data_IF_951435950780
#
_entry.id   IF_951435950780
#
_cell.length_a   1.000
_cell.length_b   1.000
_cell.length_c   1.000
_cell.angle_alpha   90.00
_cell.angle_beta   90.00
_cell.angle_gamma   90.00
#
_symmetry.space_group_name_H-M   'P 1'
#
loop_
_entity.id
_entity.type
_entity.pdbx_description
1 polymer ?
#
# COMPACT_ATOMS: atom_id res chain seq x y z
N UNK A 1 -10.54 45.63 27.48
CA UNK A 1 -11.17 44.08 27.39
C UNK A 1 -11.39 43.46 25.92
N UNK A 2 -10.62 41.99 25.65
CA UNK A 2 -10.79 41.61 24.69
C UNK A 2 -11.78 41.08 24.40
N UNK A 3 -12.49 41.80 22.95
CA UNK A 3 -13.36 40.91 22.36
C UNK A 3 -12.73 39.67 21.66
N UNK A 4 -14.11 38.58 21.59
CA UNK A 4 -13.52 37.22 21.72
C UNK A 4 -13.28 37.34 19.23
N UNK A 5 -12.46 36.67 19.14
CA UNK A 5 -13.09 36.83 17.08
C UNK A 5 -13.57 35.84 16.61
N UNK A 6 -14.26 36.25 15.68
CA UNK A 6 -15.47 35.48 15.16
C UNK A 6 -15.31 34.35 14.51
N UNK A 7 -16.24 33.43 14.74
CA UNK A 7 -16.24 32.06 13.81
C UNK A 7 -16.35 32.15 12.63
N UNK A 8 -15.37 31.91 11.81
CA UNK A 8 -15.28 31.09 10.57
C UNK A 8 -15.54 29.71 10.45
N UNK A 9 -16.77 29.19 10.66
CA UNK A 9 -17.17 28.35 10.04
C UNK A 9 -17.24 28.35 8.68
N UNK A 10 -16.80 27.35 7.54
CA UNK A 10 -17.42 26.65 6.20
C UNK A 10 -16.47 25.52 5.59
N UNK A 11 -17.40 24.76 5.66
CA UNK A 11 -16.64 23.26 5.24
C UNK A 11 -15.47 23.06 4.09
N UNK A 12 -14.97 22.37 4.52
CA UNK A 12 -14.01 21.52 3.84
C UNK A 12 -13.98 19.62 4.47
N UNK A 13 -14.55 19.24 3.71
CA UNK A 13 -14.38 17.86 4.18
C UNK A 13 -15.21 16.93 5.34
N UNK A 14 -16.42 16.50 5.30
CA UNK A 14 -17.05 15.40 6.45
C UNK A 14 -15.75 14.72 6.47
N UNK A 15 -15.65 14.68 7.87
CA UNK A 15 -14.86 13.66 8.54
C UNK A 15 -15.75 12.70 8.04
N UNK A 16 -15.08 11.33 7.23
CA UNK A 16 -15.76 10.12 7.45
C UNK A 16 -15.13 9.35 8.74
N UNK A 17 -15.77 9.53 10.11
CA UNK A 17 -15.55 8.92 10.98
C UNK A 17 -15.83 7.62 10.72
N UNK A 18 -14.77 6.47 10.59
CA UNK A 18 -15.19 5.37 10.39
C UNK A 18 -16.15 5.12 11.98
N UNK A 19 -17.29 4.66 12.12
CA UNK A 19 -18.09 3.94 13.25
C UNK A 19 -17.54 2.87 14.02
N UNK A 20 -16.33 2.52 13.55
CA UNK A 20 -15.41 1.90 14.19
C UNK A 20 -14.25 2.84 15.30
N UNK A 21 -13.73 2.62 16.07
CA UNK A 21 -13.06 2.86 16.88
C UNK A 21 -11.35 2.33 16.31
N UNK A 22 -10.52 3.29 16.86
CA UNK A 22 -9.15 3.00 16.40
C UNK A 22 -8.36 1.99 17.31
N UNK A 23 -7.68 0.90 16.33
CA UNK A 23 -7.71 -0.21 17.75
C UNK A 23 -6.34 -0.55 17.24
N UNK A 24 -5.62 -0.95 18.58
CA UNK A 24 -4.03 -1.54 18.49
C UNK A 24 -3.29 -0.12 17.40
N UNK A 25 -2.21 -1.06 16.80
CA UNK A 25 -1.27 -0.26 16.19
C UNK A 25 -0.09 0.12 16.63
N UNK A 26 0.07 0.41 17.85
CA UNK A 26 0.66 1.29 18.86
C UNK A 26 2.24 1.11 17.88
N UNK A 27 2.82 0.45 17.68
CA UNK A 27 4.16 0.25 16.94
C UNK A 27 4.23 0.76 16.21
N UNK A 28 3.14 0.75 15.08
CA UNK A 28 3.43 1.41 13.82
C UNK A 28 3.32 2.68 14.28
N UNK A 29 2.32 3.18 14.77
CA UNK A 29 2.31 5.02 15.61
C UNK A 29 3.44 5.01 16.04
N UNK A 30 4.13 4.80 16.70
CA UNK A 30 5.62 4.80 17.52
C UNK A 30 6.61 5.20 16.49
N UNK A 31 6.59 4.14 15.44
CA UNK A 31 7.78 4.30 14.47
C UNK A 31 7.30 5.49 13.81
N UNK A 32 6.49 5.62 13.09
CA UNK A 32 5.99 6.78 12.17
C UNK A 32 6.28 7.85 13.22
N UNK A 33 5.96 7.85 14.41
CA UNK A 33 6.22 9.12 15.17
C UNK A 33 7.74 9.60 15.60
N UNK A 34 8.94 8.38 15.53
CA UNK A 34 10.03 8.69 15.69
C UNK A 34 10.44 9.04 14.45
N UNK A 35 10.20 7.95 13.32
CA UNK A 35 10.72 8.93 11.98
C UNK A 35 10.49 10.50 11.70
N UNK A 36 9.08 10.73 12.51
CA UNK A 36 8.55 12.38 11.56
C UNK A 36 9.23 13.31 12.68
N UNK A 37 9.61 12.99 13.75
CA UNK A 37 10.94 13.60 14.60
C UNK A 37 12.02 13.10 14.23
N UNK A 38 12.90 12.38 13.36
CA UNK A 38 14.26 12.13 13.18
C UNK A 38 14.19 12.77 11.35
N UNK A 39 15.57 12.61 11.09
CA UNK A 39 16.06 13.20 9.77
C UNK A 39 15.41 12.84 8.73
N UNK A 40 15.12 13.61 7.83
CA UNK A 40 14.32 13.58 6.35
C UNK A 40 15.43 12.39 5.66
N UNK A 41 15.28 11.40 5.29
CA UNK A 41 16.37 10.94 4.27
C UNK A 41 16.01 10.42 2.55
N UNK A 42 14.64 9.92 2.72
CA UNK A 42 13.87 9.40 1.49
C UNK A 42 12.30 9.49 1.74
N UNK A 43 12.01 8.79 0.42
CA UNK A 43 10.45 8.60 0.31
C UNK A 43 10.03 7.37 0.87
N UNK A 44 8.99 7.28 1.71
CA UNK A 44 8.97 5.97 2.31
C UNK A 44 7.79 5.62 1.28
N UNK A 45 7.28 4.27 0.86
CA UNK A 45 6.21 3.67 0.08
C UNK A 45 5.65 3.14 1.22
N UNK A 46 4.63 3.01 1.87
CA UNK A 46 4.04 2.53 2.89
C UNK A 46 2.70 1.29 1.99
N UNK A 47 3.07 0.13 1.94
CA UNK A 47 2.30 -0.95 1.15
C UNK A 47 1.71 -1.38 2.21
N UNK A 48 0.31 -2.44 1.72
CA UNK A 48 0.11 -3.57 2.99
C UNK A 48 -1.65 -4.09 2.25
N UNK A 49 -2.26 -4.80 2.90
CA UNK A 49 -3.31 -5.09 1.58
C UNK A 49 -4.47 -4.22 2.17
N UNK A 50 -5.46 -4.26 0.91
CA UNK A 50 -6.40 -3.58 1.17
C UNK A 50 -7.45 -3.44 2.58
N UNK A 51 -7.56 -2.71 3.28
CA UNK A 51 -8.58 -2.86 4.18
C UNK A 51 -7.88 -3.36 5.37
N UNK A 52 -6.00 -3.06 5.64
CA UNK A 52 -5.64 -3.82 6.45
C UNK A 52 -5.08 -2.40 7.52
N UNK A 53 -5.79 -1.07 7.39
CA UNK A 53 -5.38 0.14 7.96
C UNK A 53 -4.87 1.11 7.80
N UNK A 54 -4.17 1.31 6.73
CA UNK A 54 -3.41 2.68 6.27
C UNK A 54 -3.72 3.52 6.35
N UNK A 55 -4.69 4.10 5.68
CA UNK A 55 -5.24 5.13 5.98
C UNK A 55 -5.47 5.73 6.86
N UNK A 56 -6.35 4.98 7.51
CA UNK A 56 -6.58 4.72 9.43
C UNK A 56 -5.61 5.45 10.11
N UNK A 57 -4.34 4.81 10.13
CA UNK A 57 -3.30 4.70 10.67
C UNK A 57 -2.71 6.21 10.57
N UNK A 58 -3.03 6.57 9.30
CA UNK A 58 -2.02 7.73 8.92
C UNK A 58 -2.81 9.49 9.45
N UNK A 59 -4.21 8.76 9.17
CA UNK A 59 -5.51 9.84 9.88
C UNK A 59 -5.24 9.27 11.40
N UNK A 60 -4.85 8.54 12.12
CA UNK A 60 -4.26 9.32 13.61
C UNK A 60 -3.11 9.20 13.90
N UNK A 61 -2.41 9.23 12.74
CA UNK A 61 -0.80 10.07 13.49
C UNK A 61 -1.93 11.88 13.28
N UNK A 62 -2.36 12.08 12.26
CA UNK A 62 -2.41 13.54 11.77
C UNK A 62 -3.36 13.66 13.04
N UNK A 63 -4.22 13.25 13.64
CA UNK A 63 -5.31 12.93 14.85
C UNK A 63 -4.04 13.71 15.95
N UNK A 64 -3.48 12.87 16.36
CA UNK A 64 -2.47 12.76 17.65
C UNK A 64 -1.62 14.13 17.77
N UNK A 65 -1.03 14.78 16.31
CA UNK A 65 -0.24 15.33 15.79
C UNK A 65 -1.04 16.90 16.38
N UNK A 66 -2.33 16.89 15.85
CA UNK A 66 -3.31 17.74 15.88
C UNK A 66 -3.49 18.66 17.12
N UNK A 67 -4.43 17.03 17.58
CA UNK A 67 -4.26 17.24 19.54
C UNK A 67 -3.58 17.65 20.01
N UNK A 68 -2.12 17.24 20.32
CA UNK A 68 -0.93 17.55 20.91
C UNK A 68 -0.73 19.52 20.73
N UNK A 69 -1.26 19.60 19.48
CA UNK A 69 -0.51 20.59 18.81
C UNK A 69 1.22 20.58 19.09
N UNK A 70 2.22 19.85 18.79
CA UNK A 70 3.26 18.93 18.71
C UNK A 70 3.78 18.19 17.57
N UNK A 71 3.19 18.28 16.68
CA UNK A 71 3.11 17.43 15.45
C UNK A 71 3.64 18.14 14.07
N UNK A 72 4.79 18.24 13.13
CA UNK A 72 4.66 18.36 11.96
C UNK A 72 3.54 18.78 11.18
N UNK A 73 3.82 19.34 10.40
CA UNK A 73 2.18 19.78 9.24
C UNK A 73 2.06 18.26 8.50
N UNK A 74 1.18 18.05 8.41
CA UNK A 74 0.55 17.08 7.57
C UNK A 74 -0.55 17.36 6.53
N UNK A 75 -0.11 17.17 5.52
CA UNK A 75 -0.61 17.30 4.54
C UNK A 75 -0.80 15.55 3.26
N UNK A 76 -2.18 15.34 3.69
CA UNK A 76 -2.72 14.44 3.31
C UNK A 76 -3.47 14.18 1.49
N UNK A 77 -3.07 13.68 0.47
CA UNK A 77 -3.78 13.97 -0.91
C UNK A 77 -3.97 12.18 -1.02
N UNK A 78 -5.62 12.22 -1.07
CA UNK A 78 -6.10 11.18 -1.45
C UNK A 78 -6.38 11.01 -2.84
N UNK A 79 -5.59 10.36 -3.26
CA UNK A 79 -5.29 10.10 -4.80
C UNK A 79 -6.79 9.56 -5.40
N UNK A 80 -7.95 8.95 -4.60
CA UNK A 80 -9.30 8.77 -5.35
C UNK A 80 -10.01 10.09 -5.43
N UNK A 81 -10.05 10.89 -4.18
CA UNK A 81 -10.80 11.94 -4.65
C UNK A 81 -10.14 13.33 -5.45
N UNK A 82 -9.10 13.37 -5.07
CA UNK A 82 -8.19 14.55 -5.54
C UNK A 82 -7.03 13.66 -6.53
N UNK A 83 -7.44 13.18 -8.02
CA UNK A 83 -6.50 12.56 -8.83
C UNK A 83 -5.15 13.46 -8.73
N UNK A 84 -4.11 12.33 -9.02
CA UNK A 84 -2.82 12.95 -8.93
C UNK A 84 -2.06 12.49 -10.19
N UNK A 85 -2.89 12.73 -11.14
CA UNK A 85 -3.23 12.53 -12.99
C UNK A 85 -2.11 13.89 -13.42
N UNK A 86 -2.16 14.60 -12.60
CA UNK A 86 -1.27 15.67 -13.87
C UNK A 86 -0.21 16.81 -12.54
N UNK A 87 1.26 16.74 -12.71
CA UNK A 87 1.53 18.01 -11.73
C UNK A 87 1.01 19.09 -11.34
N UNK A 88 0.01 19.59 -12.19
CA UNK A 88 -1.20 20.95 -11.71
C UNK A 88 -1.52 20.37 -10.19
N UNK A 89 -1.91 19.30 -10.35
CA UNK A 89 -2.73 18.72 -9.22
C UNK A 89 -1.77 18.60 -7.95
N UNK A 90 -0.94 17.87 -7.73
CA UNK A 90 0.13 17.80 -6.84
C UNK A 90 0.52 19.44 -6.29
N UNK A 91 0.47 20.37 -7.47
CA UNK A 91 1.29 21.50 -7.08
C UNK A 91 0.46 22.26 -5.80
N UNK A 92 -0.98 21.96 -6.93
CA UNK A 92 -2.28 22.62 -5.49
C UNK A 92 -2.24 22.07 -4.39
N UNK A 93 -2.11 21.02 -4.14
CA UNK A 93 -1.95 20.45 -2.72
C UNK A 93 -0.30 21.38 -2.16
N UNK A 94 0.33 21.32 -2.50
CA UNK A 94 1.50 21.73 -2.15
C UNK A 94 1.65 23.29 -2.00
N UNK A 95 1.20 24.18 -2.88
CA UNK A 95 0.37 25.96 -2.40
C UNK A 95 -1.02 25.57 -1.42
N UNK A 96 -1.65 24.63 -1.56
CA UNK A 96 -2.18 25.21 0.15
C UNK A 96 -1.56 24.41 1.63
N UNK A 97 -0.46 23.75 1.00
CA UNK A 97 0.69 23.16 2.44
C UNK A 97 1.42 24.70 2.63
N UNK A 98 1.63 25.68 1.49
CA UNK A 98 2.50 26.60 1.67
C UNK A 98 1.80 27.66 2.16
N UNK A 99 0.62 27.88 1.97
CA UNK A 99 -0.38 29.06 2.34
C UNK A 99 -0.95 28.87 3.81
N UNK A 100 -0.95 27.32 4.23
CA UNK A 100 -1.17 27.13 5.92
C UNK A 100 0.01 27.11 6.69
N UNK A 101 1.21 27.31 5.52
CA UNK A 101 2.70 27.43 6.72
C UNK A 101 2.58 29.22 6.77
N UNK A 102 2.44 29.86 5.68
CA UNK A 102 2.79 31.49 5.69
C UNK A 102 1.17 31.84 5.99
N UNK A 103 0.95 32.36 6.85
CA UNK A 103 -0.37 33.51 7.43
C UNK A 103 -0.23 34.34 6.04
N UNK A 104 -0.52 34.57 5.31
CA UNK A 104 0.01 35.79 3.82
C UNK A 104 -0.73 35.09 2.74
N UNK A 105 -1.92 36.13 2.88
CA UNK A 105 -2.70 35.59 1.29
C UNK A 105 -2.27 35.67 -0.06
N UNK A 106 -0.66 35.85 -0.29
CA UNK A 106 -0.50 36.21 -1.26
C UNK A 106 -0.50 35.17 -2.22
N UNK A 107 -0.69 35.66 -3.76
CA UNK A 107 -1.19 35.04 -4.84
C UNK A 107 -0.05 33.69 -5.11
N UNK A 108 0.17 33.07 -4.37
CA UNK A 108 0.86 31.68 -5.02
C UNK A 108 -0.15 30.73 -6.23
N UNK A 109 0.30 31.05 -7.15
CA UNK A 109 -0.84 30.63 -8.44
C UNK A 109 0.01 28.88 -8.42
N UNK A 110 -0.78 27.31 -8.77
CA UNK A 110 -1.00 26.90 -8.70
C UNK A 110 0.11 26.55 -10.23
N UNK A 111 2.09 25.94 -10.56
CA UNK A 111 1.74 25.55 -11.30
C UNK A 111 3.51 25.09 -11.58
N UNK A 112 3.73 23.98 -12.43
CA UNK A 112 4.59 23.10 -11.95
C UNK A 112 6.39 23.94 -12.22
N UNK A 113 6.54 25.39 -13.20
CA UNK A 113 7.55 25.69 -12.60
C UNK A 113 8.03 26.67 -11.60
N UNK A 114 7.41 26.31 -10.28
CA UNK A 114 7.81 27.24 -9.36
C UNK A 114 7.50 25.94 -7.74
N UNK A 115 8.20 24.72 -8.07
CA UNK A 115 8.54 24.20 -7.12
C UNK A 115 10.01 24.79 -6.20
N UNK A 116 10.54 25.48 -6.76
CA UNK A 116 11.25 26.31 -6.19
C UNK A 116 11.16 27.54 -5.08
N UNK A 117 10.33 28.21 -5.03
CA UNK A 117 9.15 28.77 -4.26
C UNK A 117 8.71 28.39 -3.48
N UNK A 118 7.97 26.98 -3.73
CA UNK A 118 7.28 25.63 -3.02
C UNK A 118 8.66 25.80 -1.81
N UNK A 119 9.61 25.67 -2.59
CA UNK A 119 10.90 25.23 -1.02
C UNK A 119 11.33 26.29 -0.75
N UNK A 120 11.56 27.39 -1.27
CA UNK A 120 11.53 28.59 -0.63
C UNK A 120 10.80 29.17 0.67
N UNK A 121 9.19 28.88 0.34
CA UNK A 121 8.18 28.73 1.25
C UNK A 121 8.59 27.88 2.33
N UNK A 122 8.85 26.60 2.48
CA UNK A 122 9.50 25.39 3.25
C UNK A 122 10.76 25.77 3.86
N UNK A 123 11.12 27.00 4.06
CA UNK A 123 12.78 27.19 4.63
C UNK A 123 12.52 26.97 5.90
N UNK A 124 13.84 26.22 6.69
CA UNK A 124 13.84 25.50 7.49
C UNK A 124 13.15 25.36 8.97
N UNK A 125 11.76 25.31 8.75
CA UNK A 125 10.79 24.65 10.02
C UNK A 125 11.54 24.15 11.01
N UNK A 126 10.76 24.51 12.46
CA UNK A 126 11.35 23.69 13.23
C UNK A 126 11.03 22.40 13.69
N UNK A 127 10.03 22.33 12.76
CA UNK A 127 9.14 20.57 12.57
C UNK A 127 9.28 20.51 10.69
N UNK A 128 9.84 19.27 10.33
CA UNK A 128 10.10 19.18 8.96
C UNK A 128 8.44 18.34 8.73
N UNK A 129 7.72 18.67 7.57
CA UNK A 129 6.54 18.63 7.36
C UNK A 129 6.18 17.27 6.97
N UNK A 130 5.01 16.36 6.59
CA UNK A 130 4.95 15.16 5.85
C UNK A 130 3.71 15.59 4.70
N UNK A 131 3.79 14.94 3.91
CA UNK A 131 3.40 14.89 2.63
C UNK A 131 2.81 13.15 2.55
N UNK A 132 1.45 12.88 2.34
CA UNK A 132 1.32 11.93 2.24
C UNK A 132 0.23 11.70 1.25
N UNK A 133 0.40 10.85 0.02
CA UNK A 133 -0.18 10.32 -0.87
C UNK A 133 -0.95 9.06 -1.15
N UNK A 134 -2.13 9.17 -0.71
CA UNK A 134 -3.24 8.08 -0.31
C UNK A 134 -3.39 7.44 -1.76
N UNK A 135 -3.51 5.72 -1.76
CA UNK A 135 -4.00 5.45 -3.33
C UNK A 135 -2.74 6.26 -4.11
N UNK A 136 -1.45 6.14 -4.07
CA UNK A 136 -0.27 6.30 -4.54
C UNK A 136 0.01 5.62 -5.91
N UNK A 137 -1.11 4.12 -6.26
CA UNK A 137 -0.68 3.82 -7.45
C UNK A 137 -1.58 4.34 -8.70
N UNK A 138 -2.37 5.32 -8.19
CA UNK A 138 -3.00 6.25 -9.79
C UNK A 138 -1.62 6.84 -10.26
N UNK A 139 -0.54 7.14 -9.48
CA UNK A 139 0.66 7.61 -10.12
C UNK A 139 1.21 6.31 -11.73
N UNK A 140 0.99 5.57 -11.25
CA UNK A 140 1.15 4.74 -12.52
C UNK A 140 0.27 4.50 -13.59
N UNK A 141 -1.34 4.89 -13.11
CA UNK A 141 -2.08 5.57 -14.25
C UNK A 141 -1.48 6.63 -15.76
N UNK A 142 -0.80 7.06 -15.35
CA UNK A 142 -0.19 8.32 -16.09
C UNK A 142 0.73 7.31 -17.72
N UNK A 143 -0.51 6.38 -18.24
CA UNK A 143 -0.57 6.44 -19.75
C UNK A 143 0.96 5.96 -20.42
N UNK A 144 1.23 5.05 -20.64
CA UNK A 144 2.10 5.69 -21.98
C UNK A 144 1.00 5.12 -23.58
N UNK A 145 1.45 5.46 -24.89
CA UNK A 145 2.20 7.16 -24.63
C UNK A 145 1.25 8.16 -24.51
N UNK A 146 1.66 8.95 -22.89
CA UNK A 146 1.08 10.08 -22.78
C UNK A 146 2.26 10.90 -23.38
N UNK A 147 1.80 12.44 -23.58
CA UNK A 147 2.78 13.08 -23.56
C UNK A 147 2.95 13.60 -22.34
N UNK A 148 2.13 13.32 -21.10
CA UNK A 148 2.99 13.29 -19.71
C UNK A 148 4.08 12.95 -18.83
N UNK A 149 5.08 12.07 -19.84
CA UNK A 149 5.90 11.11 -18.89
C UNK A 149 7.18 12.38 -18.47
N UNK A 150 7.42 12.77 -19.48
CA UNK A 150 8.02 14.04 -18.50
C UNK A 150 8.24 14.57 -17.18
N UNK A 151 6.27 14.76 -17.38
CA UNK A 151 5.76 15.41 -15.77
C UNK A 151 6.02 14.80 -14.75
N UNK A 152 5.58 13.30 -14.85
CA UNK A 152 5.73 12.07 -14.43
C UNK A 152 7.14 12.60 -13.44
N UNK A 153 8.04 12.31 -14.46
CA UNK A 153 9.79 11.86 -13.96
C UNK A 153 9.98 13.53 -13.58
N UNK A 154 9.52 14.22 -13.47
CA UNK A 154 9.34 16.05 -13.05
C UNK A 154 8.98 15.82 -11.67
N UNK A 155 7.67 15.61 -11.15
CA UNK A 155 7.43 14.90 -9.90
C UNK A 155 8.28 14.24 -9.33
N UNK A 156 8.17 13.00 -9.78
CA UNK A 156 9.41 11.98 -8.89
C UNK A 156 10.52 12.57 -8.32
N UNK A 157 11.34 13.24 -9.50
CA UNK A 157 12.25 14.11 -8.70
C UNK A 157 12.11 15.12 -8.08
N UNK A 158 11.23 15.82 -7.68
CA UNK A 158 10.46 16.88 -6.94
C UNK A 158 10.68 16.10 -5.88
N UNK A 159 9.82 15.00 -5.33
CA UNK A 159 9.57 14.40 -4.55
C UNK A 159 10.70 13.90 -3.60
N UNK A 160 11.72 13.29 -4.81
CA UNK A 160 13.13 13.06 -4.41
C UNK A 160 13.95 13.96 -3.56
N UNK A 161 13.93 15.28 -4.40
CA UNK A 161 14.48 16.41 -4.27
C UNK A 161 14.31 16.81 -2.93
N UNK A 162 13.04 17.14 -2.47
CA UNK A 162 12.37 17.54 -0.82
C UNK A 162 12.98 16.60 0.17
N UNK A 163 12.43 15.07 0.13
CA UNK A 163 12.75 14.34 0.99
C UNK A 163 14.20 14.15 1.20
N UNK A 164 14.90 14.00 0.03
CA UNK A 164 16.69 13.44 0.52
C UNK A 164 17.47 14.05 0.24
N UNK A 165 17.27 14.61 -0.94
CA UNK A 165 18.33 16.36 -1.34
C UNK A 165 18.50 17.25 -0.28
N UNK A 166 17.51 17.75 -0.30
CA UNK A 166 17.23 19.05 0.77
C UNK A 166 16.85 18.89 2.01
N UNK A 167 16.30 17.62 2.50
CA UNK A 167 15.35 17.18 3.87
C UNK A 167 14.76 17.58 4.29
N UNK A 168 13.65 18.37 3.46
CA UNK A 168 13.05 19.62 4.05
C UNK A 168 11.66 18.70 4.36
N UNK A 169 11.18 17.54 3.53
CA UNK A 169 10.15 17.56 4.08
C UNK A 169 9.84 15.68 4.04
N UNK A 170 8.93 15.20 4.51
CA UNK A 170 8.90 13.49 4.70
C UNK A 170 7.58 13.43 3.82
N UNK A 171 7.88 12.49 2.94
CA UNK A 171 6.98 12.48 1.66
C UNK A 171 6.96 10.47 2.20
N UNK A 172 5.77 10.20 2.29
CA UNK A 172 4.83 9.02 1.94
C UNK A 172 3.67 8.57 0.85
N UNK A 173 4.27 7.59 0.37
CA UNK A 173 3.04 7.31 -0.90
C UNK A 173 2.56 5.67 0.02
N UNK A 174 1.24 5.90 -0.15
CA UNK A 174 0.57 4.94 0.73
C UNK A 174 0.03 4.08 -0.53
N UNK A 175 -0.21 2.87 -0.81
CA UNK A 175 -0.87 1.84 -1.58
C UNK A 175 -1.51 0.80 -0.77
N UNK A 176 -2.46 0.54 -1.69
CA UNK A 176 -2.43 -1.53 -1.50
C UNK A 176 -2.30 -1.97 -2.51
N UNK A 177 -1.24 -1.69 -3.73
CA UNK A 177 -1.02 -2.20 -4.76
C UNK A 177 0.60 -2.50 -4.39
N UNK A 178 1.36 -3.86 -4.39
CA UNK A 178 2.18 -4.13 -4.00
C UNK A 178 3.87 -3.87 -5.06
N UNK A 179 2.75 -3.78 -6.46
CA UNK A 179 3.66 -3.39 -7.51
C UNK A 179 4.41 -2.35 -7.60
N UNK A 180 3.42 -1.16 -6.74
CA UNK A 180 3.93 0.43 -6.92
C UNK A 180 5.42 0.63 -6.62
N UNK A 181 6.20 -0.65 -5.67
CA UNK A 181 7.44 -0.21 -5.75
C UNK A 181 8.37 -0.75 -6.74
N UNK A 182 7.98 -1.74 -7.35
CA UNK A 182 8.74 -2.20 -8.38
C UNK A 182 8.59 -1.17 -9.83
N UNK A 183 7.76 -0.65 -9.75
CA UNK A 183 6.81 0.47 -11.01
C UNK A 183 7.96 1.73 -10.87
N UNK A 184 8.46 1.84 -9.30
CA UNK A 184 9.59 2.90 -9.13
C UNK A 184 10.48 3.23 -9.55
N UNK A 185 11.04 1.49 -9.49
CA UNK A 185 12.81 1.18 -9.83
C UNK A 185 12.28 1.28 -11.35
N UNK A 186 11.53 0.49 -12.02
CA UNK A 186 11.75 0.74 -13.47
C UNK A 186 11.26 2.62 -14.56
N UNK A 187 10.98 3.14 -13.44
CA UNK A 187 10.68 4.81 -14.03
C UNK A 187 12.07 5.67 -13.51
N UNK A 188 12.98 4.66 -13.02
CA UNK A 188 14.38 5.15 -12.34
C UNK A 188 14.85 5.57 -11.18
N UNK A 189 13.45 5.34 -10.08
CA UNK A 189 13.68 5.70 -8.59
C UNK A 189 14.71 4.27 -8.04
N UNK A 190 15.74 4.19 -7.31
CA UNK A 190 16.49 3.41 -7.28
C UNK A 190 16.40 3.27 -5.80
N UNK A 191 16.90 1.95 -4.91
CA UNK A 191 16.83 1.59 -3.70
C UNK A 191 17.48 2.53 -2.59
N UNK A 192 18.03 3.49 -3.31
CA UNK A 192 18.87 4.97 -2.08
C UNK A 192 17.76 5.93 -2.04
N UNK A 193 17.06 5.51 -2.77
CA UNK A 193 15.40 7.10 -2.89
C UNK A 193 14.24 6.74 -1.95
N UNK A 194 13.94 5.64 -2.36
CA UNK A 194 12.74 5.31 -1.61
C UNK A 194 13.46 3.82 -0.73
N UNK A 195 11.87 3.79 0.44
CA UNK A 195 12.18 2.57 1.55
C UNK A 195 10.96 2.03 1.55
N UNK A 196 10.33 0.82 1.56
CA UNK A 196 9.34 0.32 1.81
C UNK A 196 9.04 -0.15 2.59
N UNK A 197 8.26 -0.15 3.15
CA UNK A 197 7.02 -0.24 4.62
C UNK A 197 5.98 -0.79 4.07
N UNK A 198 6.39 -2.01 4.83
CA UNK A 198 4.48 -3.11 4.72
C UNK A 198 4.15 -2.82 6.30
N UNK A 199 2.63 -2.69 6.08
CA UNK A 199 1.79 -2.35 7.08
C UNK A 199 0.77 -3.76 6.98
N UNK A 200 1.27 -4.66 7.52
CA UNK A 200 0.43 -6.04 7.71
C UNK A 200 -0.87 -6.26 8.00
N UNK A 201 -1.43 -7.09 7.82
CA UNK A 201 -2.68 -7.67 8.62
C UNK A 201 -2.29 -7.19 10.42
N UNK A 202 -3.64 -7.27 10.91
CA UNK A 202 -3.81 -8.02 12.25
C UNK A 202 -3.24 -9.12 12.20
N UNK A 203 -2.29 -9.56 13.60
CA UNK A 203 -2.15 -10.74 14.14
C UNK A 203 -3.56 -11.53 14.52
N UNK A 204 -3.87 -13.25 14.45
CA UNK A 204 -4.75 -14.06 14.76
C UNK A 204 -5.23 -13.19 16.42
N UNK A 205 -4.43 -13.16 17.22
CA UNK A 205 -4.43 -12.79 18.30
C UNK A 205 -5.21 -11.25 18.65
N UNK A 206 -4.55 -10.22 17.28
CA UNK A 206 -5.29 -9.09 17.87
C UNK A 206 -6.78 -8.76 17.16
N UNK A 207 -6.83 -9.86 16.17
CA UNK A 207 -8.36 -9.74 15.67
C UNK A 207 -8.90 -10.23 16.71
N UNK A 208 -8.67 -11.36 17.20
CA UNK A 208 -9.30 -12.03 18.56
C UNK A 208 -9.82 -11.33 19.06
N UNK A 209 -8.98 -10.35 19.56
CA UNK A 209 -9.30 -9.26 20.84
C UNK A 209 -10.19 -7.90 19.99
N UNK A 210 -10.04 -8.10 18.67
CA UNK A 210 -10.75 -6.92 18.38
C UNK A 210 -11.92 -6.88 18.02
N UNK A 211 -12.81 -8.23 18.40
CA UNK A 211 -14.17 -8.55 17.34
C UNK A 211 -14.07 -9.32 18.77
N UNK A 212 -13.69 -9.63 19.89
CA UNK A 212 -14.53 -10.43 21.23
C UNK A 212 -14.09 -9.62 22.35
N UNK A 213 -12.69 -8.38 22.23
CA UNK A 213 -12.60 -7.96 23.54
C UNK A 213 -13.84 -7.13 23.93
N UNK A 214 -12.93 -6.57 25.20
CA UNK A 214 -14.50 -5.08 25.73
C UNK A 214 -14.71 -3.99 24.77
N UNK A 215 -15.88 -4.43 24.47
CA UNK A 215 -16.63 -3.29 23.74
C UNK A 215 -17.18 -3.42 22.39
N UNK A 216 -16.42 -3.98 21.13
CA UNK A 216 -16.80 -3.86 19.68
C UNK A 216 -18.00 -4.75 19.16
N UNK A 217 -18.52 -6.09 20.02
CA UNK A 217 -19.13 -6.87 18.91
C UNK A 217 -20.04 -7.55 19.98
N UNK A 218 -21.43 -6.66 20.68
CA UNK A 218 -22.44 -8.19 20.94
C UNK A 218 -23.33 -7.98 20.27
N UNK A 219 -23.15 -8.24 18.82
CA UNK A 219 -23.72 -9.14 18.39
C UNK A 219 -23.90 -10.30 16.95
N UNK A 220 -24.22 -11.57 17.79
CA UNK A 220 -23.56 -12.42 16.91
C UNK A 220 -24.73 -12.47 15.54
N UNK A 221 -25.35 -11.93 15.22
CA UNK A 221 -26.42 -11.90 14.40
C UNK A 221 -26.16 -11.12 13.41
N UNK A 222 -25.03 -10.65 12.62
CA UNK A 222 -24.68 -10.27 11.51
C UNK A 222 -23.74 -11.02 10.62
N UNK A 223 -22.89 -12.02 11.28
CA UNK A 223 -21.51 -12.62 10.56
C UNK A 223 -21.62 -13.40 9.39
N UNK A 224 -23.14 -13.86 9.59
CA UNK A 224 -23.08 -14.91 8.07
C UNK A 224 -23.07 -14.05 6.82
N UNK A 225 -23.41 -12.88 6.80
CA UNK A 225 -23.27 -11.98 5.26
C UNK A 225 -22.30 -11.14 5.56
N UNK A 226 -21.38 -10.92 6.30
CA UNK A 226 -20.06 -10.11 6.39
C UNK A 226 -19.03 -11.42 6.20
N UNK A 227 -18.87 -12.57 6.61
CA UNK A 227 -18.24 -13.28 6.88
C UNK A 227 -18.49 -13.77 5.07
N UNK A 228 -19.53 -13.70 4.63
CA UNK A 228 -20.08 -13.99 2.92
C UNK A 228 -19.20 -13.28 2.56
N UNK A 229 -19.61 -11.26 2.27
CA UNK A 229 -18.68 -10.38 2.01
C UNK A 229 -17.16 -10.87 1.82
N UNK A 230 -16.72 -10.97 3.17
CA UNK A 230 -15.12 -10.79 3.12
C UNK A 230 -14.52 -12.15 2.37
N UNK A 231 -15.48 -13.33 2.25
CA UNK A 231 -15.14 -14.48 1.66
C UNK A 231 -15.21 -14.87 0.59
N UNK A 232 -16.25 -14.11 -0.37
CA UNK A 232 -16.91 -14.51 -1.70
C UNK A 232 -15.45 -13.63 -3.01
N UNK A 233 -15.56 -12.45 -2.45
CA UNK A 233 -14.18 -11.79 -2.93
C UNK A 233 -13.04 -12.55 -3.64
N UNK A 234 -12.13 -12.90 -2.25
CA UNK A 234 -10.95 -13.55 -2.54
C UNK A 234 -11.23 -15.06 -3.39
N UNK A 235 -12.68 -15.81 -3.13
CA UNK A 235 -12.10 -17.13 -3.76
C UNK A 235 -13.11 -16.78 -5.50
N UNK A 236 -13.39 -15.54 -5.83
CA UNK A 236 -13.85 -14.91 -7.24
C UNK A 236 -12.58 -14.83 -7.56
N UNK A 237 -11.56 -14.05 -7.16
CA UNK A 237 -10.18 -13.17 -7.61
C UNK A 237 -8.66 -14.79 -7.72
N UNK A 238 -9.40 -15.77 -6.43
CA UNK A 238 -8.48 -17.19 -6.55
C UNK A 238 -8.90 -17.84 -7.85
N UNK A 239 -9.98 -18.09 -8.19
CA UNK A 239 -10.35 -18.79 -9.33
C UNK A 239 -10.51 -18.42 -10.69
N UNK A 240 -10.42 -16.90 -10.65
CA UNK A 240 -9.86 -15.85 -11.45
C UNK A 240 -8.12 -15.73 -12.17
N UNK A 241 -7.38 -16.26 -11.22
CA UNK A 241 -6.31 -16.61 -11.17
C UNK A 241 -5.80 -17.75 -12.10
N UNK A 242 -7.41 -18.38 -12.49
CA UNK A 242 -6.82 -19.74 -13.59
C UNK A 242 -7.32 -19.75 -15.15
N UNK A 243 -7.62 -18.20 -15.04
CA UNK A 243 -8.38 -17.75 -16.22
C UNK A 243 -7.41 -16.48 -16.53
N UNK A 244 -6.25 -16.24 -16.97
CA UNK A 244 -5.10 -15.19 -17.57
C UNK A 244 -5.94 -14.27 -18.44
N UNK A 245 -6.34 -15.30 -19.54
CA UNK A 245 -7.23 -14.50 -20.50
C UNK A 245 -8.29 -13.77 -20.27
N UNK A 246 -8.71 -13.39 -18.89
CA UNK A 246 -10.07 -12.58 -18.78
C UNK A 246 -9.35 -11.40 -18.44
N UNK A 247 -8.31 -10.79 -17.86
CA UNK A 247 -8.24 -9.98 -17.23
C UNK A 247 -7.89 -9.17 -18.36
N UNK A 248 -7.90 -7.64 -18.10
CA UNK A 248 -7.89 -6.44 -19.40
C UNK A 248 -6.13 -5.75 -18.60
N UNK A 249 -5.64 -6.15 -20.03
CA UNK A 249 -4.28 -5.42 -19.67
C UNK A 249 -3.68 -4.09 -18.94
N UNK A 250 -3.48 -4.57 -18.14
CA UNK A 250 -2.33 -3.46 -17.46
C UNK A 250 -1.25 -2.67 -18.31
N UNK A 251 -1.61 -1.77 -18.15
CA UNK A 251 -0.39 -0.66 -18.66
C UNK A 251 0.02 -1.27 -20.19
N UNK A 252 -0.82 -2.08 -20.93
CA UNK A 252 -0.15 -2.57 -22.54
C UNK A 252 0.18 -4.38 -22.50
N UNK A 253 -0.11 -4.53 -21.12
CA UNK A 253 0.88 -5.48 -20.98
C UNK A 253 -0.56 -7.01 -20.35
N UNK A 254 -0.64 -7.82 -20.97
CA UNK A 254 -1.29 -9.21 -20.98
C UNK A 254 -0.30 -9.85 -19.92
N UNK A 255 -1.45 -10.69 -18.86
CA UNK A 255 -0.86 -11.63 -18.06
C UNK A 255 0.28 -12.31 -18.63
N UNK A 256 1.43 -12.96 -18.05
CA UNK A 256 2.47 -13.48 -18.38
C UNK A 256 2.33 -15.64 -17.40
N UNK A 257 1.37 -15.63 -16.14
CA UNK A 257 1.02 -17.02 -16.22
C UNK A 257 0.22 -17.74 -16.96
N UNK A 258 0.23 -18.95 -16.65
CA UNK A 258 -0.61 -19.93 -16.97
C UNK A 258 -1.27 -20.41 -16.04
N UNK A 259 -2.36 -21.13 -15.86
CA UNK A 259 -3.25 -21.92 -15.15
C UNK A 259 -2.64 -22.67 -13.98
N UNK A 260 -1.77 -24.00 -14.50
CA UNK A 260 -0.56 -24.69 -13.92
C UNK A 260 0.31 -23.88 -13.31
N UNK A 261 0.80 -22.69 -13.67
CA UNK A 261 1.56 -21.94 -12.83
C UNK A 261 0.88 -21.58 -11.63
N UNK A 262 -0.30 -20.50 -11.75
CA UNK A 262 -0.76 -20.52 -10.27
C UNK A 262 -1.34 -21.76 -9.74
N UNK A 263 -1.80 -22.71 -10.05
CA UNK A 263 -2.14 -23.54 -9.32
C UNK A 263 -0.83 -23.73 -8.60
N UNK A 264 0.57 -24.15 -9.12
CA UNK A 264 1.50 -24.62 -8.43
C UNK A 264 1.79 -23.55 -7.52
N UNK A 265 1.95 -21.93 -7.48
CA UNK A 265 1.85 -20.92 -6.62
C UNK A 265 1.00 -21.23 -5.75
N UNK A 266 -0.31 -21.15 -5.72
CA UNK A 266 -1.31 -22.11 -4.88
C UNK A 266 -1.05 -23.17 -3.83
N UNK A 267 -0.59 -23.86 -4.40
CA UNK A 267 -0.24 -25.16 -3.64
C UNK A 267 1.35 -24.92 -2.94
N UNK A 268 2.34 -23.98 -3.30
CA UNK A 268 3.36 -23.77 -3.13
C UNK A 268 3.20 -23.12 -1.72
N UNK A 269 2.49 -21.71 -2.23
CA UNK A 269 2.04 -21.39 -0.92
C UNK A 269 1.15 -21.53 0.59
N UNK A 270 0.05 -22.05 0.53
CA UNK A 270 -0.70 -23.03 1.27
C UNK A 270 -0.21 -24.30 1.97
N UNK A 271 1.20 -24.51 1.56
CA UNK A 271 1.86 -25.31 2.24
C UNK A 271 3.22 -25.20 2.91
N UNK A 272 3.29 -23.88 2.76
CA UNK A 272 4.45 -23.25 3.44
C UNK A 272 4.36 -22.66 4.61
N UNK A 273 4.92 -22.64 5.45
CA UNK A 273 5.22 -21.86 6.89
C UNK A 273 4.47 -20.64 6.85
N UNK A 274 3.37 -20.11 7.74
CA UNK A 274 2.68 -19.31 7.35
C UNK A 274 2.56 -18.92 6.44
N UNK A 275 2.05 -19.31 5.29
CA UNK A 275 1.81 -19.26 3.94
C UNK A 275 2.68 -18.17 3.43
N UNK A 276 4.00 -17.85 3.41
CA UNK A 276 4.78 -17.10 2.64
C UNK A 276 6.59 -18.51 2.23
N UNK A 277 6.55 -17.88 0.69
CA UNK A 277 7.44 -18.59 0.16
C UNK A 277 8.11 -17.06 -0.58
N UNK A 278 9.65 -17.65 -0.07
CA UNK A 278 10.89 -17.17 -0.30
C UNK A 278 10.92 -16.35 -1.85
N UNK A 279 10.87 -15.03 -2.63
CA UNK A 279 10.41 -15.41 -3.61
C UNK A 279 11.46 -14.95 -4.63
N UNK A 280 12.90 -15.31 -4.05
CA UNK A 280 13.92 -16.60 -4.90
C UNK A 280 13.67 -18.16 -5.65
N UNK A 281 13.19 -18.53 -4.16
CA UNK A 281 12.63 -20.22 -4.69
C UNK A 281 11.50 -19.90 -5.61
N UNK A 282 10.42 -19.12 -5.72
CA UNK A 282 9.46 -19.02 -6.56
C UNK A 282 9.45 -18.67 -7.91
N UNK A 283 10.47 -17.73 -7.84
CA UNK A 283 11.28 -17.38 -9.53
C UNK A 283 11.54 -17.97 -9.84
N UNK A 284 12.59 -19.44 -9.03
CA UNK A 284 13.32 -20.28 -9.82
C UNK A 284 12.05 -21.47 -10.41
N UNK A 285 11.13 -21.88 -9.59
CA UNK A 285 10.35 -22.75 -9.70
C UNK A 285 9.30 -22.28 -10.87
N UNK A 286 8.83 -20.76 -10.69
CA UNK A 286 8.03 -20.42 -12.12
C UNK A 286 8.45 -20.43 -13.48
N UNK A 287 9.88 -20.00 -13.22
CA UNK A 287 10.95 -19.74 -14.60
C UNK A 287 11.52 -21.34 -15.14
N UNK A 288 11.23 -22.26 -14.49
CA UNK A 288 11.78 -23.56 -15.06
C UNK A 288 13.31 -23.31 -14.62
N UNK A 289 14.40 -23.08 -14.09
CA UNK A 289 15.08 -22.82 -13.75
C UNK A 289 15.63 -20.96 -14.64
N UNK A 290 14.98 -20.34 -15.67
CA UNK A 290 15.22 -19.10 -15.71
C UNK A 290 14.89 -18.06 -15.03
N UNK A 291 15.84 -17.57 -13.94
CA UNK A 291 15.34 -16.30 -13.16
C UNK A 291 14.79 -14.99 -14.23
N UNK A 292 15.14 -14.62 -14.83
CA UNK A 292 14.24 -13.64 -15.85
C UNK A 292 13.32 -14.42 -16.32
N UNK A 293 12.75 -15.23 -17.13
CA UNK A 293 11.81 -15.63 -17.18
C UNK A 293 10.15 -15.62 -15.98
N UNK A 294 10.78 -16.19 -15.12
CA UNK A 294 10.30 -16.66 -13.28
C UNK A 294 10.30 -15.06 -12.71
N UNK A 295 10.78 -14.13 -12.86
CA UNK A 295 10.80 -12.87 -12.18
C UNK A 295 9.33 -12.06 -13.18
N UNK A 296 9.70 -12.45 -14.07
CA UNK A 296 8.86 -11.45 -15.03
C UNK A 296 7.40 -11.84 -14.86
N UNK A 297 7.20 -13.03 -15.19
CA UNK A 297 5.92 -14.25 -14.31
C UNK A 297 5.49 -13.47 -12.54
N UNK A 298 6.13 -13.71 -12.06
CA UNK A 298 6.13 -13.40 -10.82
C UNK A 298 5.55 -12.09 -10.46
N UNK A 299 6.37 -10.69 -11.17
CA UNK A 299 6.03 -9.71 -11.02
C UNK A 299 4.45 -9.35 -12.20
N UNK A 300 4.57 -9.81 -13.17
CA UNK A 300 2.65 -10.41 -13.65
C UNK A 300 1.46 -10.61 -12.62
N UNK A 301 2.10 -11.73 -11.93
CA UNK A 301 0.88 -11.70 -10.89
C UNK A 301 0.71 -10.67 -9.72
N UNK A 302 1.78 -10.21 -9.52
CA UNK A 302 2.21 -9.16 -8.34
C UNK A 302 1.07 -7.74 -9.30
N UNK A 303 1.65 -7.48 -10.30
CA UNK A 303 0.54 -6.44 -11.23
C UNK A 303 -0.26 -6.86 -11.24
N UNK A 304 -1.17 -8.05 -11.33
CA UNK A 304 -2.69 -8.23 -11.41
C UNK A 304 -3.05 -8.50 -9.65
N UNK A 305 -2.72 -7.98 -8.71
CA UNK A 305 -2.99 -7.80 -7.49
C UNK A 305 -3.15 -9.83 -7.01
N UNK A 306 -3.11 -10.95 -7.62
CA UNK A 306 -3.16 -12.22 -7.14
C UNK A 306 -1.81 -12.28 -6.20
N UNK A 307 -0.57 -11.48 -6.38
CA UNK A 307 0.16 -12.08 -4.99
C UNK A 307 0.57 -10.60 -4.59
N UNK A 308 1.17 -11.02 -3.29
CA UNK A 308 1.75 -9.62 -2.69
C UNK A 308 3.60 -10.05 -2.60
N UNK A 309 3.90 -8.91 -2.87
CA UNK A 309 5.33 -8.98 -2.45
C UNK A 309 6.29 -8.27 -1.20
N UNK A 310 6.38 -9.19 -0.09
CA UNK A 310 6.69 -8.48 1.53
C UNK A 310 8.02 -8.55 1.24
N UNK A 311 8.63 -7.19 1.48
CA UNK A 311 10.38 -7.28 1.77
C UNK A 311 10.28 -7.32 3.62
N UNK A 312 10.94 -7.67 3.99
CA UNK A 312 11.50 -7.51 5.72
C UNK A 312 10.77 -5.95 6.06
N UNK A 313 10.01 -5.74 6.77
CA UNK A 313 9.60 -5.03 7.19
C UNK A 313 9.28 -4.91 9.30
N UNK A 314 9.57 -4.34 9.79
CA UNK A 314 9.38 -4.14 11.24
C UNK A 314 7.98 -4.18 11.81
N UNK A 315 7.13 -3.36 10.41
CA UNK A 315 5.48 -3.11 10.70
C UNK A 315 4.64 -3.85 9.98
N UNK A 316 5.87 -5.49 9.57
CA UNK A 316 5.05 -6.59 9.79
C UNK A 316 4.78 -7.39 10.33
N UNK A 317 4.31 -7.32 11.19
CA UNK A 317 3.69 -8.32 12.53
C UNK A 317 3.15 -9.43 12.47
N UNK A 318 2.48 -9.57 11.34
CA UNK A 318 1.57 -10.97 10.78
C UNK A 318 2.40 -11.38 10.73
N UNK A 319 4.22 -11.32 10.30
CA UNK A 319 4.71 -12.79 9.67
C UNK A 319 5.64 -12.67 10.57
N UNK A 320 6.03 -13.64 11.09
CA UNK A 320 7.54 -14.09 12.06
C UNK A 320 8.63 -13.68 11.22
N UNK A 321 9.36 -13.25 11.41
CA UNK A 321 10.91 -13.09 11.02
C UNK A 321 11.71 -13.33 10.22
N UNK A 322 11.26 -14.76 10.80
CA UNK A 322 12.02 -16.53 10.21
C UNK A 322 11.78 -16.85 8.58
N UNK A 323 10.60 -16.37 8.43
CA UNK A 323 9.73 -16.35 7.02
C UNK A 323 10.62 -15.58 6.17
N UNK A 324 11.56 -14.24 6.16
CA UNK A 324 12.08 -14.17 5.65
C UNK A 324 13.86 -14.53 5.39
N UNK A 325 13.90 -15.84 5.73
CA UNK A 325 14.84 -16.77 5.49
C UNK A 325 15.87 -16.56 6.64
N UNK A 326 17.18 -17.27 6.59
CA UNK A 326 18.08 -17.47 8.02
C UNK A 326 19.29 -16.74 7.28
N UNK A 327 19.51 -16.18 8.79
CA UNK A 327 21.12 -15.08 8.95
C UNK A 327 20.80 -13.78 8.20
N UNK A 328 21.73 -13.38 8.05
CA UNK A 328 21.84 -11.26 8.40
C UNK A 328 21.30 -11.06 7.01
N UNK A 329 21.00 -11.73 6.19
CA UNK A 329 20.37 -11.22 4.81
C UNK A 329 19.12 -11.63 4.30
N UNK A 330 18.35 -10.79 5.51
CA UNK A 330 16.70 -11.68 4.98
C UNK A 330 16.47 -10.65 3.64
N UNK A 331 15.29 -11.70 2.63
CA UNK A 331 15.01 -11.26 1.13
C UNK A 331 13.56 -11.36 1.40
N UNK A 332 12.76 -10.94 0.58
CA UNK A 332 11.23 -10.73 -0.25
C UNK A 332 10.64 -11.63 0.33
N UNK A 333 9.51 -12.27 0.49
CA UNK A 333 8.78 -12.93 0.74
C UNK A 333 7.61 -12.79 0.05
N UNK A 334 7.22 -14.13 -0.99
CA UNK A 334 5.85 -14.17 -1.51
C UNK A 334 4.42 -14.23 -0.55
N UNK A 335 3.39 -13.70 -0.78
CA UNK A 335 1.95 -14.30 0.17
C UNK A 335 0.66 -13.71 -1.14
N UNK A 336 -0.30 -14.61 -0.46
CA UNK A 336 -1.16 -14.16 -0.81
C UNK A 336 -1.71 -12.46 -0.32
N UNK A 337 -2.78 -11.91 -0.91
CA UNK A 337 -2.63 -10.48 -0.61
C UNK A 337 -3.89 -10.69 0.83
N UNK A 338 -4.20 -11.22 0.91
CA UNK A 338 -5.15 -11.31 2.10
C UNK A 338 -5.39 -13.13 2.91
N UNK A 339 -5.41 -12.78 4.20
CA UNK A 339 -5.45 -14.08 4.76
C UNK A 339 -7.15 -15.19 4.12
N UNK A 340 -7.63 -14.21 3.62
CA UNK A 340 -8.78 -14.72 3.22
C UNK A 340 -8.62 -15.49 2.07
N UNK A 341 -7.84 -14.92 0.90
CA UNK A 341 -7.30 -15.77 -0.10
C UNK A 341 -6.52 -17.11 -0.04
N UNK A 342 -6.08 -17.07 1.38
CA UNK A 342 -5.01 -18.61 1.98
C UNK A 342 -5.97 -19.46 1.86
N UNK A 343 -7.29 -18.99 2.66
CA UNK A 343 -8.65 -19.55 2.86
C UNK A 343 -9.24 -20.37 1.80
N UNK A 344 -9.48 -19.00 0.71
CA UNK A 344 -9.66 -19.33 -0.50
C UNK A 344 -9.18 -20.45 -1.10
N UNK A 345 -7.95 -20.30 -1.35
CA UNK A 345 -6.89 -21.51 -2.29
C UNK A 345 -7.05 -22.74 -1.47
N UNK A 346 -7.20 -22.96 -0.12
CA UNK A 346 -7.09 -24.37 0.42
C UNK A 346 -8.06 -24.86 -0.23
N UNK A 347 -9.71 -24.18 -0.14
CA UNK A 347 -10.80 -24.91 -0.62
C UNK A 347 -11.08 -25.12 -2.23
N UNK A 348 -10.07 -24.22 -2.95
CA UNK A 348 -10.17 -24.64 -4.51
C UNK A 348 -9.08 -26.11 -4.71
N UNK A 349 -8.41 -25.79 -4.05
CA UNK A 349 -7.04 -26.79 -4.24
C UNK A 349 -7.66 -28.12 -3.91
N UNK A 350 -8.67 -27.54 -2.89
CA UNK A 350 -9.39 -29.56 -2.41
C UNK A 350 -10.07 -29.49 -3.74
N UNK A 351 -11.40 -28.96 -4.56
CA UNK A 351 -12.08 -28.78 -4.91
C UNK A 351 -11.75 -29.66 -6.48
N UNK A 352 -10.44 -28.99 -6.44
CA UNK A 352 -9.72 -29.37 -7.84
C UNK A 352 -9.52 -30.61 -7.49
N UNK A 353 -9.21 -31.57 -6.67
CA UNK A 353 -8.50 -32.73 -6.15
C UNK A 353 -9.45 -33.39 -6.21
N UNK A 354 -10.59 -33.32 -5.60
CA UNK A 354 -11.90 -34.01 -5.87
C UNK A 354 -12.16 -34.49 -7.06
N UNK A 355 -12.55 -33.40 -8.21
CA UNK A 355 -12.64 -33.30 -10.01
C UNK A 355 -11.75 -34.53 -10.32
N UNK A 356 -10.42 -34.27 -9.76
CA UNK A 356 -9.53 -35.49 -10.32
C UNK A 356 -9.89 -37.04 -9.79
N UNK A 357 -10.00 -36.85 -8.75
CA UNK A 357 -10.40 -38.60 -8.27
C UNK A 357 -11.79 -38.70 -8.86
N UNK A 358 -12.41 -38.14 -9.15
CA UNK A 358 -13.90 -37.88 -9.52
C UNK A 358 -13.36 -38.57 -11.40
N UNK A 359 -12.70 -38.24 -12.05
CA UNK A 359 -12.26 -37.90 -13.86
C UNK A 359 -11.75 -39.91 -13.25
N UNK A 360 -10.73 -40.13 -12.80
CA UNK A 360 -9.86 -41.34 -12.15
C UNK A 360 -10.55 -42.50 -11.87
N UNK A 361 -11.96 -42.29 -11.05
CA UNK A 361 -12.74 -43.49 -10.88
C UNK A 361 -13.76 -43.35 -11.75
N UNK A 362 -13.01 -43.94 -13.28
CA UNK A 362 -14.02 -43.82 -14.42
C UNK A 362 -15.23 -45.01 -14.51
N UNK A 363 -16.56 -45.30 -15.22
CA UNK A 363 -17.50 -45.89 -15.06
C UNK A 363 -17.00 -47.07 -14.94
N UNK A 364 -17.18 -47.85 -13.41
CA UNK A 364 -17.48 -49.46 -13.33
C UNK A 364 -18.06 -49.87 -14.31
N UNK A 365 -17.93 -50.80 -15.59
CA UNK A 365 -18.77 -51.35 -15.94
C UNK A 365 -18.66 -52.94 -15.57
#
# INVERSE_FOLDING_TARGET
MLAAPPNARIQASVPSYSIYPFYNRVTELDYFTEKFSGEVGFVTVLVGPRNCGKSRLLEELLRQYEQQNIGPLFLKVDARFTPVRSPDEVSKALVKLAKELKEDEGKLEPTINKFDKILEALQPLPRKPVIVIDEANDLMDWKEPNPLQPELKQLLAFLIGISKQKRLMHVILATSDYFLANWLTQVGMTEDKFRVEVLGDLTEEEAEKFMYGDGVCGRVACWGSALQAVVAGPVGAIIQGFEPEVYIAKGGEAPLWTDVQWRMVLERITTSPQHAVLASELKEELGKGSEKKGSEILLSMVKYNLLALRPPSTLARDLPQEVYGSGKKKTTVVTLPLPAHVWAAEVVLEDLKDKEKDKDSGPQL
#
